data_IF_491199699404
#
_entry.id   IF_491199699404
#
_cell.length_a   1.000
_cell.length_b   1.000
_cell.length_c   1.000
_cell.angle_alpha   90.00
_cell.angle_beta   90.00
_cell.angle_gamma   90.00
#
_symmetry.space_group_name_H-M   'P 1'
#
loop_
_entity.id
_entity.type
_entity.pdbx_description
1 polymer ?
#
# COMPACT_ATOMS: atom_id res chain seq x y z
N UNK A 1 -1.52 -24.23 24.37
CA UNK A 1 -1.11 -22.89 23.73
C UNK A 1 -2.37 -22.08 23.93
N UNK A 2 -1.84 -20.83 24.05
CA UNK A 2 -2.51 -19.67 24.29
C UNK A 2 -3.21 -19.57 22.52
N UNK A 3 -4.32 -19.08 22.90
CA UNK A 3 -5.00 -18.53 21.17
C UNK A 3 -4.56 -17.39 20.50
N UNK A 4 -3.99 -17.49 19.40
CA UNK A 4 -3.46 -15.89 19.24
C UNK A 4 -4.14 -15.21 19.11
N UNK A 5 -3.85 -13.78 19.69
CA UNK A 5 -4.93 -12.65 19.54
C UNK A 5 -5.31 -12.01 18.00
N UNK A 6 -6.48 -11.84 17.03
CA UNK A 6 -6.67 -11.44 15.97
C UNK A 6 -6.90 -9.92 16.20
N UNK A 7 -6.27 -9.03 15.51
CA UNK A 7 -6.45 -7.61 15.57
C UNK A 7 -7.54 -7.43 14.21
N UNK A 8 -8.16 -7.26 13.82
CA UNK A 8 -9.29 -6.51 12.86
C UNK A 8 -9.25 -5.14 12.53
N UNK A 9 -8.73 -4.59 11.64
CA UNK A 9 -9.08 -2.80 11.37
C UNK A 9 -9.48 -2.64 10.12
N UNK A 10 -10.28 -1.53 10.05
CA UNK A 10 -10.81 -0.80 8.88
C UNK A 10 -10.34 0.31 8.83
N UNK A 11 -9.43 0.75 7.98
CA UNK A 11 -8.94 2.29 7.52
C UNK A 11 -8.96 2.83 6.53
N UNK A 12 -9.38 4.22 6.57
CA UNK A 12 -9.89 4.79 5.07
C UNK A 12 -8.54 6.20 4.69
N UNK A 13 -8.51 6.32 3.46
CA UNK A 13 -7.38 7.48 3.67
C UNK A 13 -8.07 7.99 1.97
N UNK A 14 -7.68 8.99 1.53
CA UNK A 14 -7.36 9.49 -0.23
C UNK A 14 -6.92 11.14 -0.07
N UNK A 15 -6.42 11.06 -1.26
CA UNK A 15 -6.12 11.83 -1.72
C UNK A 15 -7.15 13.00 -3.37
N UNK A 16 -6.95 14.48 -3.07
CA UNK A 16 -7.61 14.88 -4.63
C UNK A 16 -5.95 15.23 -5.22
N UNK A 17 -5.88 14.51 -6.09
CA UNK A 17 -4.84 15.04 -7.51
C UNK A 17 -5.11 16.15 -8.38
N UNK A 18 -4.52 17.79 -8.32
CA UNK A 18 -4.85 18.68 -9.40
C UNK A 18 -4.35 18.27 -10.68
N UNK A 19 -4.85 16.93 -10.73
CA UNK A 19 -4.47 16.59 -12.55
C UNK A 19 -5.25 15.72 -12.96
N UNK A 20 -5.71 15.19 -14.49
CA UNK A 20 -7.01 14.86 -15.12
C UNK A 20 -6.72 13.32 -14.92
N UNK A 21 -7.25 12.34 -14.32
CA UNK A 21 -7.59 10.85 -14.50
C UNK A 21 -6.50 9.86 -15.37
N UNK A 22 -6.80 10.32 -16.88
CA UNK A 22 -5.63 10.24 -17.42
C UNK A 22 -4.43 10.68 -17.70
N UNK A 23 -4.17 11.42 -16.88
CA UNK A 23 -2.21 11.90 -16.25
C UNK A 23 -2.18 10.77 -15.08
N UNK A 24 -3.15 11.12 -14.21
CA UNK A 24 -2.60 10.21 -12.97
C UNK A 24 -2.86 8.96 -12.85
N UNK A 25 -3.50 7.96 -14.05
CA UNK A 25 -3.73 6.66 -13.73
C UNK A 25 -2.25 6.07 -14.20
N UNK A 26 -1.84 6.04 -15.67
CA UNK A 26 -0.63 5.65 -16.06
C UNK A 26 0.47 5.31 -14.41
N UNK A 27 0.45 7.15 -14.02
CA UNK A 27 1.57 7.46 -13.32
C UNK A 27 1.29 6.46 -11.69
N UNK A 28 0.63 6.66 -11.50
CA UNK A 28 0.03 5.06 -10.39
C UNK A 28 0.27 3.58 -10.49
N UNK A 29 -0.24 3.00 -11.54
CA UNK A 29 0.83 1.58 -12.41
C UNK A 29 2.04 1.61 -12.21
N UNK A 30 2.68 2.75 -12.08
CA UNK A 30 4.10 2.43 -11.80
C UNK A 30 4.52 3.09 -10.33
N UNK A 31 4.37 1.90 -9.51
CA UNK A 31 4.35 2.18 -8.10
C UNK A 31 5.84 2.78 -7.54
N UNK A 32 6.96 2.39 -8.35
CA UNK A 32 8.46 2.57 -8.32
C UNK A 32 8.75 3.85 -8.26
N UNK A 33 7.82 4.80 -9.30
CA UNK A 33 8.45 5.95 -9.29
C UNK A 33 7.42 6.75 -8.06
N UNK A 34 6.70 6.57 -7.43
CA UNK A 34 5.65 7.02 -6.12
C UNK A 34 5.61 6.78 -4.80
N UNK A 35 5.69 5.53 -4.98
CA UNK A 35 5.80 5.07 -3.59
C UNK A 35 7.08 4.38 -2.95
N UNK A 36 7.86 5.09 -2.73
CA UNK A 36 9.38 5.51 -2.27
C UNK A 36 9.73 4.28 -0.88
N UNK A 37 8.98 3.96 0.01
CA UNK A 37 9.35 3.60 1.09
C UNK A 37 9.78 1.78 0.34
N UNK A 38 9.23 1.62 -0.78
CA UNK A 38 9.65 0.26 -1.27
C UNK A 38 9.67 0.15 -2.56
N UNK A 39 10.65 -1.40 -3.18
CA UNK A 39 10.57 -1.22 -4.53
C UNK A 39 9.93 -2.66 -4.72
N UNK A 40 9.31 -2.21 -6.04
CA UNK A 40 7.61 -3.00 -6.49
C UNK A 40 8.62 -3.91 -7.25
N UNK A 41 8.75 -5.63 -7.50
CA UNK A 41 8.94 -6.25 -8.48
C UNK A 41 8.06 -7.24 -9.04
N UNK A 42 8.02 -7.61 -10.17
CA UNK A 42 6.88 -8.66 -10.38
C UNK A 42 7.36 -9.92 -10.23
N UNK A 43 6.85 -11.20 -9.17
CA UNK A 43 7.05 -12.27 -9.14
C UNK A 43 6.53 -13.75 -9.75
N UNK A 44 4.77 -13.29 -10.28
CA UNK A 44 4.15 -14.07 -11.21
C UNK A 44 3.72 -12.70 -11.82
N UNK A 45 3.41 -13.63 -13.25
CA UNK A 45 2.60 -12.87 -13.84
C UNK A 45 3.87 -11.79 -15.11
N UNK A 46 3.51 -10.85 -15.79
CA UNK A 46 4.36 -10.67 -16.60
C UNK A 46 5.27 -9.10 -15.81
N UNK A 47 6.38 -8.70 -16.52
CA UNK A 47 7.38 -7.75 -15.65
C UNK A 47 6.57 -6.63 -15.32
N UNK A 48 7.06 -6.26 -14.34
CA UNK A 48 6.02 -5.15 -13.87
C UNK A 48 6.54 -3.56 -14.33
N UNK A 49 7.66 -3.45 -14.58
CA UNK A 49 8.29 -2.31 -15.26
C UNK A 49 7.85 -2.35 -16.84
N UNK A 50 6.93 -1.08 -16.73
CA UNK A 50 6.63 -0.39 -18.07
C UNK A 50 5.08 -1.01 -18.58
N UNK A 51 4.68 -2.04 -18.43
CA UNK A 51 3.71 -2.97 -18.15
C UNK A 51 2.40 -2.64 -17.40
N UNK A 52 2.31 -1.95 -16.09
CA UNK A 52 1.30 -1.77 -15.03
C UNK A 52 0.84 -2.59 -14.37
N UNK A 53 -0.22 -2.71 -13.66
CA UNK A 53 -0.85 -3.62 -12.62
C UNK A 53 -1.69 -4.73 -13.79
N UNK A 54 -1.75 -6.21 -13.95
CA UNK A 54 -2.64 -6.82 -14.29
C UNK A 54 -3.21 -7.90 -13.00
N UNK A 55 -4.88 -8.15 -13.08
CA UNK A 55 -5.72 -9.12 -12.81
C UNK A 55 -4.28 -10.11 -12.49
N UNK A 56 -4.64 -10.68 -11.46
CA UNK A 56 -3.81 -12.47 -11.00
C UNK A 56 -2.27 -11.83 -11.06
N UNK A 57 -1.81 -10.95 -11.32
CA UNK A 57 -0.12 -10.40 -11.11
C UNK A 57 -0.32 -10.83 -9.72
N UNK A 58 1.31 -10.98 -9.35
CA UNK A 58 1.98 -10.86 -7.75
C UNK A 58 3.12 -10.18 -7.92
N UNK A 59 3.17 -9.05 -7.02
CA UNK A 59 3.95 -8.23 -6.75
C UNK A 59 4.85 -8.34 -4.99
N UNK A 60 5.94 -8.16 -5.54
CA UNK A 60 6.79 -8.55 -4.44
C UNK A 60 7.33 -7.07 -3.84
N UNK A 61 6.91 -6.55 -2.00
CA UNK A 61 7.53 -5.56 -1.79
C UNK A 61 8.92 -5.35 -0.98
N UNK A 62 9.83 -4.96 -1.56
CA UNK A 62 11.61 -5.22 -0.82
C UNK A 62 11.04 -3.58 0.01
N UNK A 63 11.57 -3.84 0.94
CA UNK A 63 11.20 -2.08 1.86
C UNK A 63 12.86 -1.62 1.37
N UNK A 64 12.58 -0.16 1.74
CA UNK A 64 13.77 1.13 1.03
C UNK A 64 14.29 1.38 2.29
N UNK A 65 16.22 1.44 2.53
CA UNK A 65 16.57 2.17 3.63
C UNK A 65 15.68 3.72 3.94
N UNK A 66 15.30 3.50 5.64
CA UNK A 66 13.92 4.68 5.79
C UNK A 66 12.92 4.87 5.99
N UNK A 67 12.68 3.42 5.48
CA UNK A 67 11.07 3.27 5.75
C UNK A 67 10.23 3.41 7.52
N UNK A 68 11.07 2.99 8.34
CA UNK A 68 10.57 3.41 9.97
C UNK A 68 9.89 1.80 9.98
N UNK A 69 10.26 0.96 8.87
CA UNK A 69 10.06 -0.65 9.15
C UNK A 69 10.59 -1.49 9.80
N UNK A 70 10.79 -1.75 11.16
CA UNK A 70 12.13 -2.24 12.00
C UNK A 70 12.99 -3.58 11.88
N UNK A 71 12.30 -3.98 10.48
CA UNK A 71 13.23 -5.07 9.85
C UNK A 71 13.32 -5.04 8.34
N UNK A 72 14.62 -4.56 7.68
CA UNK A 72 14.68 -4.70 6.38
C UNK A 72 14.88 -5.51 5.53
N UNK A 73 14.39 -7.20 6.61
CA UNK A 73 14.29 -8.33 5.53
C UNK A 73 13.00 -8.71 5.50
N UNK A 74 11.74 -8.21 5.55
CA UNK A 74 10.25 -8.09 5.94
C UNK A 74 10.31 -8.14 4.31
N UNK A 75 9.68 -8.79 3.58
CA UNK A 75 8.86 -8.39 2.09
C UNK A 75 7.08 -8.55 2.80
N UNK A 76 6.55 -7.69 1.51
CA UNK A 76 5.65 -8.17 1.10
C UNK A 76 4.93 -8.68 0.31
N UNK A 77 3.64 -9.44 -0.35
CA UNK A 77 3.39 -9.95 -1.67
C UNK A 77 2.02 -9.33 -1.63
N UNK A 78 1.98 -8.78 -3.02
CA UNK A 78 1.06 -7.71 -3.13
C UNK A 78 0.07 -8.68 -4.40
N UNK A 79 -1.11 -9.27 -4.23
CA UNK A 79 -2.02 -10.19 -5.74
C UNK A 79 -2.60 -9.01 -5.72
N UNK A 80 -2.60 -9.01 -7.23
CA UNK A 80 -3.91 -8.13 -8.09
C UNK A 80 -4.66 -8.86 -8.11
N UNK A 81 -6.34 -8.54 -7.34
CA UNK A 81 -7.55 -9.09 -7.21
C UNK A 81 -8.51 -8.70 -8.55
N UNK A 82 -8.11 -7.46 -8.76
CA UNK A 82 -8.99 -6.88 -9.30
C UNK A 82 -8.32 -5.94 -10.35
N UNK A 83 -8.31 -5.45 -11.53
CA UNK A 83 -7.80 -4.49 -11.78
C UNK A 83 -8.71 -3.63 -13.20
N UNK A 84 -9.53 -2.40 -12.96
CA UNK A 84 -10.61 -1.97 -13.72
C UNK A 84 -9.91 -0.47 -14.28
N UNK A 85 -9.65 -0.76 -15.33
CA UNK A 85 -8.65 0.80 -15.75
C UNK A 85 -9.37 2.24 -15.70
N UNK A 86 -8.61 2.82 -14.54
CA UNK A 86 -9.29 4.27 -14.45
C UNK A 86 -10.65 4.04 -13.55
N UNK A 87 -10.63 3.15 -12.83
CA UNK A 87 -11.62 3.15 -11.88
C UNK A 87 -11.20 2.47 -10.62
N UNK A 88 -10.75 1.15 -10.68
CA UNK A 88 -10.69 0.18 -9.63
C UNK A 88 -9.24 -0.90 -9.25
N UNK A 89 -8.82 -0.84 -8.59
CA UNK A 89 -8.17 -1.59 -7.86
C UNK A 89 -7.93 -2.22 -6.88
N UNK A 90 -8.33 -3.61 -6.62
CA UNK A 90 -8.25 -4.34 -5.85
C UNK A 90 -6.85 -5.05 -5.55
N UNK A 91 -6.48 -5.22 -3.99
CA UNK A 91 -5.54 -6.22 -3.84
C UNK A 91 -5.46 -6.90 -2.24
N UNK A 92 -4.73 -8.09 -2.58
CA UNK A 92 -4.62 -8.31 -1.47
C UNK A 92 -2.87 -8.82 -0.81
N UNK A 93 -2.81 -8.41 0.39
CA UNK A 93 -1.33 -7.75 1.03
C UNK A 93 -0.66 -9.24 1.77
N UNK A 94 0.11 -10.00 1.60
CA UNK A 94 0.35 -10.64 2.55
C UNK A 94 2.22 -10.77 3.24
N UNK A 95 2.26 -11.13 4.23
CA UNK A 95 3.42 -10.77 4.59
C UNK A 95 4.58 -12.33 4.04
N UNK A 96 5.74 -12.23 4.19
CA UNK A 96 6.49 -13.45 3.50
C UNK A 96 6.65 -14.23 4.96
N UNK A 97 6.94 -13.53 5.96
CA UNK A 97 7.39 -14.58 7.53
C UNK A 97 6.39 -13.77 8.21
N UNK A 98 6.51 -14.37 9.74
CA UNK A 98 5.93 -13.55 10.94
C UNK A 98 6.86 -12.60 11.49
N UNK A 99 6.43 -11.63 11.78
CA UNK A 99 7.33 -10.02 11.80
C UNK A 99 7.56 -10.42 13.75
N UNK A 100 8.46 -9.73 14.00
CA UNK A 100 8.88 -9.80 15.28
C UNK A 100 8.91 -8.25 15.43
N UNK A 101 7.79 -7.80 16.14
CA UNK A 101 7.63 -6.58 16.88
C UNK A 101 7.82 -5.80 18.08
N UNK A 102 9.11 -7.21 18.37
CA UNK A 102 9.26 -7.62 20.29
C UNK A 102 10.14 -6.02 20.48
N UNK A 103 11.00 -5.80 19.51
CA UNK A 103 12.01 -4.74 19.86
C UNK A 103 11.14 -3.54 20.51
N UNK A 104 9.88 -2.76 19.90
CA UNK A 104 9.69 -1.60 20.14
C UNK A 104 7.94 -1.72 20.81
N UNK A 105 7.73 -2.74 20.63
CA UNK A 105 6.00 -3.00 20.90
C UNK A 105 5.81 -4.19 21.51
N UNK A 106 6.87 -4.71 21.53
CA UNK A 106 6.61 -6.07 22.83
C UNK A 106 5.57 -7.63 22.49
N UNK A 107 5.08 -7.20 20.99
CA UNK A 107 4.31 -8.12 20.55
C UNK A 107 4.81 -8.71 19.19
N UNK A 108 4.95 -9.86 19.32
CA UNK A 108 5.21 -11.25 17.91
C UNK A 108 4.06 -10.99 16.91
N UNK A 109 4.07 -10.27 16.10
CA UNK A 109 2.84 -10.57 14.32
C UNK A 109 3.26 -11.63 14.06
N UNK A 110 2.31 -13.06 13.89
CA UNK A 110 2.80 -14.12 12.88
C UNK A 110 2.20 -14.25 11.50
N UNK A 111 1.10 -13.22 11.36
CA UNK A 111 0.70 -13.47 10.09
C UNK A 111 0.03 -11.91 9.82
N UNK A 112 -0.07 -11.56 8.68
CA UNK A 112 -0.91 -10.03 8.33
C UNK A 112 -1.27 -10.91 6.94
N UNK A 113 -3.16 -10.14 6.75
CA UNK A 113 -3.26 -10.60 5.50
C UNK A 113 -4.38 -9.28 5.31
N UNK A 114 -3.92 -8.21 4.48
CA UNK A 114 -4.40 -7.40 4.46
C UNK A 114 -5.10 -7.03 3.01
N UNK A 115 -6.28 -6.23 2.52
CA UNK A 115 -7.00 -6.15 1.52
C UNK A 115 -7.06 -4.69 1.32
N UNK A 116 -6.67 -3.65 0.29
CA UNK A 116 -7.09 -2.57 -0.05
C UNK A 116 -7.19 -2.45 -1.11
N UNK A 117 -8.35 -1.71 -1.67
CA UNK A 117 -9.48 -1.37 -2.84
C UNK A 117 -9.26 0.32 -2.93
N UNK A 118 -8.62 0.84 -3.36
CA UNK A 118 -8.27 1.73 -4.85
C UNK A 118 -9.84 1.82 -5.05
N UNK A 119 -10.18 3.41 -5.33
CA UNK A 119 -11.07 4.04 -6.24
C UNK A 119 -10.77 5.36 -6.44
N UNK A 120 -10.84 4.79 -8.02
CA UNK A 120 -10.25 6.56 -8.84
C UNK A 120 -11.52 6.97 -9.58
N UNK A 121 -11.75 8.56 -9.10
CA UNK A 121 -12.83 9.30 -9.57
C UNK A 121 -12.34 10.31 -10.38
N UNK A 122 -12.98 10.45 -11.74
CA UNK A 122 -12.72 11.86 -12.34
C UNK A 122 -13.54 12.55 -12.34
N UNK A 123 -13.18 14.04 -11.50
CA UNK A 123 -13.85 15.34 -10.87
C UNK A 123 -13.23 15.94 -11.86
N UNK A 124 -13.89 16.59 -12.32
CA UNK A 124 -13.80 17.85 -13.59
C UNK A 124 -12.42 18.34 -13.95
N UNK A 125 -11.79 17.62 -14.43
CA UNK A 125 -9.92 17.75 -14.53
C UNK A 125 -9.34 17.55 -13.50
N UNK A 126 -9.90 17.17 -12.26
CA UNK A 126 -9.14 16.44 -11.17
C UNK A 126 -9.30 14.91 -11.10
N UNK A 127 -8.48 14.68 -10.13
CA UNK A 127 -8.76 12.89 -9.77
C UNK A 127 -8.94 12.79 -8.24
N UNK A 128 -9.81 12.00 -8.17
CA UNK A 128 -10.16 11.73 -6.45
C UNK A 128 -9.58 10.65 -6.33
N UNK A 129 -8.43 10.12 -5.15
CA UNK A 129 -8.56 8.59 -4.89
C UNK A 129 -8.64 8.57 -3.81
N UNK A 130 -9.50 7.10 -3.73
CA UNK A 130 -10.20 6.64 -2.22
C UNK A 130 -9.53 5.38 -1.65
N UNK A 131 -8.86 5.22 -0.86
CA UNK A 131 -8.24 4.12 -0.20
C UNK A 131 -8.86 3.31 0.82
N UNK A 132 -9.56 2.18 0.55
CA UNK A 132 -10.02 1.44 2.00
C UNK A 132 -8.98 0.18 2.00
N UNK A 133 -9.01 -0.23 3.43
CA UNK A 133 -8.24 -1.10 3.92
C UNK A 133 -8.93 -2.17 4.41
N UNK A 134 -8.77 -3.18 4.66
CA UNK A 134 -9.00 -4.20 5.53
C UNK A 134 -7.75 -5.22 5.71
N UNK A 135 -7.61 -5.25 6.91
CA UNK A 135 -6.57 -5.66 7.48
C UNK A 135 -7.08 -7.35 8.95
N UNK A 136 -6.24 -8.06 8.78
CA UNK A 136 -6.61 -9.45 9.53
C UNK A 136 -4.88 -9.14 10.41
N UNK A 137 -4.24 -9.40 11.58
CA UNK A 137 -3.26 -9.41 11.99
C UNK A 137 -3.13 -10.16 13.08
N UNK A 138 -2.78 -11.26 13.32
CA UNK A 138 -2.49 -12.35 14.05
C UNK A 138 -1.12 -11.91 15.05
N UNK A 139 -1.69 -12.15 15.98
CA UNK A 139 -0.52 -11.84 17.04
C UNK A 139 -0.37 -12.59 18.02
N UNK A 140 0.79 -12.93 19.15
CA UNK A 140 0.69 -13.53 19.85
C UNK A 140 0.02 -13.24 21.00
N UNK A 141 -0.38 -11.89 21.75
CA UNK A 141 -0.98 -11.46 22.60
C UNK A 141 -1.89 -10.42 21.86
N UNK A 142 -2.70 -9.51 22.99
CA UNK A 142 -3.41 -8.88 22.45
C UNK A 142 -2.32 -7.40 22.78
N UNK A 143 -2.15 -6.85 22.05
CA UNK A 143 -1.46 -5.59 21.63
C UNK A 143 -1.97 -4.29 22.76
N UNK A 144 -1.63 -3.74 23.08
CA UNK A 144 -1.50 -2.42 23.74
C UNK A 144 -2.54 -1.38 23.40
N UNK A 145 -3.09 -0.46 23.57
CA UNK A 145 -3.69 1.04 23.10
C UNK A 145 -2.70 1.38 22.09
N UNK A 146 -1.94 1.72 22.49
CA UNK A 146 -0.47 2.45 22.15
C UNK A 146 0.33 1.65 20.84
N UNK A 147 0.17 0.46 20.84
CA UNK A 147 0.72 -0.24 19.76
C UNK A 147 -0.66 -0.20 18.77
N UNK A 148 -1.47 -0.21 19.09
CA UNK A 148 -2.64 -0.51 17.82
C UNK A 148 -2.71 1.35 17.34
N UNK A 149 -2.09 2.43 17.74
CA UNK A 149 -2.56 3.41 17.62
C UNK A 149 -1.12 3.78 16.91
N UNK A 150 -0.32 3.46 16.94
CA UNK A 150 1.31 3.24 16.59
C UNK A 150 0.85 2.87 15.00
N UNK A 151 0.42 1.84 15.12
CA UNK A 151 0.21 0.85 13.67
C UNK A 151 -0.70 1.45 12.64
N UNK A 152 -2.17 2.39 13.30
CA UNK A 152 -2.97 3.03 12.50
C UNK A 152 -2.00 4.42 12.08
N UNK A 153 -1.37 4.63 12.82
CA UNK A 153 -0.34 5.70 12.25
C UNK A 153 0.33 5.64 11.25
N UNK A 154 0.70 4.49 11.30
CA UNK A 154 2.16 4.26 10.13
C UNK A 154 1.39 3.91 8.90
N UNK A 155 0.06 3.80 8.77
CA UNK A 155 -0.67 3.64 7.88
C UNK A 155 -0.95 4.64 7.54
N UNK A 156 -1.26 5.54 7.89
CA UNK A 156 -2.02 7.01 7.18
C UNK A 156 -0.74 7.87 7.05
N UNK A 157 0.37 7.99 7.54
CA UNK A 157 1.62 8.25 7.37
C UNK A 157 2.02 7.95 6.22
N UNK A 158 2.19 6.47 5.62
CA UNK A 158 2.96 5.69 4.77
C UNK A 158 2.01 5.79 3.18
N UNK A 159 0.81 5.92 3.62
CA UNK A 159 -0.25 6.42 2.85
C UNK A 159 -0.20 7.70 2.21
N UNK A 160 -0.33 8.52 3.48
CA UNK A 160 -0.20 10.02 3.00
C UNK A 160 0.91 10.50 2.31
N UNK A 161 2.12 10.07 2.48
CA UNK A 161 3.19 9.74 1.68
C UNK A 161 3.19 9.82 0.79
N UNK A 162 2.87 8.59 0.17
CA UNK A 162 2.68 8.11 -1.01
C UNK A 162 1.92 8.92 -2.18
N UNK A 163 0.69 9.03 -1.71
CA UNK A 163 -0.65 10.17 -2.28
C UNK A 163 0.30 11.52 -2.95
N UNK A 164 1.27 12.01 -1.79
CA UNK A 164 1.44 13.11 -1.96
C UNK A 164 2.74 12.94 -3.01
N UNK A 165 3.66 12.18 -2.98
CA UNK A 165 4.41 11.71 -3.79
C UNK A 165 3.88 11.62 -5.77
N UNK A 166 2.72 10.82 -5.78
CA UNK A 166 1.62 10.67 -6.66
C UNK A 166 0.99 12.24 -7.35
N UNK A 167 0.97 12.34 -6.28
CA UNK A 167 0.27 13.87 -6.21
C UNK A 167 1.25 15.13 -7.04
N UNK A 168 2.41 14.95 -6.90
CA UNK A 168 3.70 15.85 -6.75
C UNK A 168 4.49 15.66 -8.25
N UNK A 169 4.49 14.02 -8.84
CA UNK A 169 4.50 13.33 -9.95
C UNK A 169 3.34 13.93 -11.13
N UNK A 170 2.24 13.90 -10.98
CA UNK A 170 1.14 14.61 -11.70
C UNK A 170 1.17 15.81 -11.97
N UNK A 171 1.61 16.52 -10.92
CA UNK A 171 1.28 17.98 -11.72
C UNK A 171 2.86 18.35 -12.20
N UNK A 172 3.95 17.71 -11.62
CA UNK A 172 4.94 17.75 -13.22
C UNK A 172 4.98 17.53 -14.28
N UNK A 173 4.22 16.57 -14.25
CA UNK A 173 3.64 15.79 -15.99
C UNK A 173 3.00 16.88 -16.54
N UNK A 174 1.98 17.54 -16.15
CA UNK A 174 0.82 18.05 -16.24
C UNK A 174 1.77 19.43 -16.98
N UNK A 175 2.62 19.86 -16.20
CA UNK A 175 3.50 21.00 -16.67
C UNK A 175 4.36 20.85 -18.05
N UNK A 176 4.28 19.77 -18.86
CA UNK A 176 5.47 19.40 -19.57
C UNK A 176 4.18 18.95 -20.99
N UNK A 177 3.35 19.17 -20.81
CA UNK A 177 2.57 18.62 -21.28
C UNK A 177 1.61 19.81 -22.08
N UNK A 178 1.66 20.99 -21.22
CA UNK A 178 0.87 22.39 -21.98
C UNK A 178 1.70 23.47 -22.45
#
# INVERSE_FOLDING_TARGET
MKKPYELTEYLTTGADIDAPLITVWPLYLDMNRWYTDYHWDSVSGPPYAGIGLQEGQILKATPLYGTGLTDPTLFYYQEQLKVTKESEIVVKLTADKPQSMSGDYGVDVHDVVAFYHWDFLDNRGRTRIGIRSYSNIRMTEKPSARVIADLTHLFYRSWGNALNNLALLAASTAAHDS
#
